data_IF_955888986990
#
_entry.id   IF_955888986990
#
_cell.length_a   1.000
_cell.length_b   1.000
_cell.length_c   1.000
_cell.angle_alpha   90.00
_cell.angle_beta   90.00
_cell.angle_gamma   90.00
#
_symmetry.space_group_name_H-M   'P 1'
#
loop_
_entity.id
_entity.type
_entity.pdbx_description
1 polymer ?
#
# COMPACT_ATOMS: atom_id res chain seq x y z
N UNK A 1 7.26 10.54 19.70
CA UNK A 1 8.33 10.01 19.33
C UNK A 1 9.39 10.88 18.29
N UNK A 2 10.60 9.91 18.74
CA UNK A 2 12.02 10.51 18.68
C UNK A 2 12.45 10.89 16.56
N UNK A 3 12.61 11.90 16.55
CA UNK A 3 12.80 11.90 15.01
C UNK A 3 13.51 11.03 14.23
N UNK A 4 14.68 10.16 14.86
CA UNK A 4 15.09 9.02 14.27
C UNK A 4 14.43 7.51 14.49
N UNK A 5 13.91 7.70 14.93
CA UNK A 5 12.48 6.35 15.52
C UNK A 5 11.44 6.65 13.90
N UNK A 6 11.09 7.94 13.88
CA UNK A 6 10.29 7.85 12.58
C UNK A 6 10.92 7.75 11.52
N UNK A 7 12.37 7.94 11.40
CA UNK A 7 12.95 7.65 10.08
C UNK A 7 13.17 6.22 9.95
N UNK A 8 14.06 5.70 11.25
CA UNK A 8 13.40 4.22 11.01
C UNK A 8 12.36 3.38 10.32
N UNK A 9 11.17 3.61 10.67
CA UNK A 9 9.93 3.27 10.32
C UNK A 9 9.68 3.44 8.87
N UNK A 10 9.64 4.90 8.74
CA UNK A 10 9.53 5.54 7.32
C UNK A 10 10.70 4.23 6.26
N UNK A 11 11.85 4.03 6.61
CA UNK A 11 12.89 3.05 5.84
C UNK A 11 11.93 1.65 5.63
N UNK A 12 11.94 1.13 6.90
CA UNK A 12 11.06 -0.44 7.03
C UNK A 12 9.76 -0.15 6.33
N UNK A 13 8.75 0.84 6.64
CA UNK A 13 7.61 0.57 5.64
C UNK A 13 7.35 1.31 4.32
N UNK A 14 8.81 1.23 3.63
CA UNK A 14 9.09 1.48 2.37
C UNK A 14 9.75 0.78 1.96
N UNK A 15 10.13 -0.13 2.31
CA UNK A 15 11.14 -1.09 1.81
C UNK A 15 10.23 -2.15 1.19
N UNK A 16 10.49 -2.65 -0.24
CA UNK A 16 9.82 -3.55 -0.93
C UNK A 16 10.29 -5.01 -0.48
N UNK A 17 10.88 -5.57 0.71
CA UNK A 17 10.32 -6.81 0.99
C UNK A 17 9.29 -6.79 2.14
N UNK A 18 8.83 -6.02 2.35
CA UNK A 18 7.72 -5.86 3.36
C UNK A 18 7.15 -7.34 3.22
N UNK A 19 6.50 -7.87 4.28
CA UNK A 19 5.68 -9.12 3.74
C UNK A 19 3.98 -8.74 3.62
N UNK A 20 4.05 -7.73 2.58
CA UNK A 20 2.83 -7.32 2.05
C UNK A 20 1.58 -7.64 0.95
N UNK A 21 2.35 -8.91 0.34
CA UNK A 21 2.29 -9.69 -1.01
C UNK A 21 2.95 -8.27 -2.25
N UNK A 22 2.86 -9.07 -3.40
CA UNK A 22 3.31 -7.93 -4.34
C UNK A 22 1.93 -7.75 -5.19
N UNK A 23 1.80 -6.39 -5.91
CA UNK A 23 0.83 -5.81 -6.23
C UNK A 23 0.43 -6.53 -7.39
N UNK A 24 -0.46 -7.57 -7.76
CA UNK A 24 -0.89 -8.34 -8.93
C UNK A 24 -0.81 -7.70 -9.83
N UNK A 25 -1.44 -6.41 -10.20
CA UNK A 25 -1.72 -5.83 -11.60
C UNK A 25 -1.18 -4.74 -12.05
N UNK A 26 -0.59 -4.96 -13.58
CA UNK A 26 0.12 -4.36 -14.10
C UNK A 26 -0.57 -2.69 -14.19
N UNK A 27 -1.60 -2.38 -13.53
CA UNK A 27 -1.98 -1.07 -13.71
C UNK A 27 -2.97 -0.92 -15.12
N UNK A 28 -2.68 -1.87 -16.11
CA UNK A 28 -3.01 -1.71 -17.38
C UNK A 28 -2.38 -1.32 -18.46
N UNK A 29 -1.22 -1.16 -18.00
CA UNK A 29 0.18 -1.11 -18.50
C UNK A 29 0.22 -1.94 -20.23
N UNK A 30 -0.20 -3.10 -19.73
CA UNK A 30 0.08 -4.37 -20.86
C UNK A 30 -0.98 -4.17 -21.87
N UNK A 31 -2.15 -3.38 -21.95
CA UNK A 31 -3.19 -2.85 -22.68
C UNK A 31 -2.97 -1.57 -23.01
N UNK A 32 -2.30 -0.43 -22.30
CA UNK A 32 -1.25 0.54 -23.01
C UNK A 32 -0.71 0.53 -24.24
N UNK A 33 0.12 -0.68 -24.58
CA UNK A 33 1.21 -1.30 -24.74
C UNK A 33 0.85 -1.95 -26.29
N UNK A 34 0.05 -2.76 -26.27
CA UNK A 34 -0.95 -3.46 -26.78
C UNK A 34 -1.59 -2.41 -27.72
N UNK A 35 -2.61 -1.79 -27.28
CA UNK A 35 -3.39 -0.46 -28.23
C UNK A 35 -2.29 0.49 -28.79
N UNK A 36 -0.98 0.41 -28.82
CA UNK A 36 -0.37 1.23 -30.03
C UNK A 36 0.12 2.57 -29.12
N UNK A 37 -0.44 2.88 -28.21
CA UNK A 37 0.11 3.98 -27.47
C UNK A 37 1.72 4.42 -27.49
N UNK A 38 2.36 3.21 -27.15
CA UNK A 38 3.67 3.49 -27.37
C UNK A 38 4.40 3.43 -28.98
N UNK A 39 3.64 2.92 -29.81
CA UNK A 39 3.80 2.74 -31.35
C UNK A 39 3.08 4.32 -32.48
N UNK A 40 3.35 5.16 -31.81
CA UNK A 40 3.11 6.37 -32.41
C UNK A 40 3.68 6.77 -33.83
N UNK A 41 2.71 6.62 -34.84
CA UNK A 41 2.88 6.44 -36.15
C UNK A 41 4.34 7.50 -36.70
N UNK A 42 5.02 6.79 -38.25
CA UNK A 42 5.33 7.68 -39.30
C UNK A 42 6.75 8.10 -38.92
N UNK A 43 8.44 7.33 -39.53
CA UNK A 43 9.11 7.98 -39.70
C UNK A 43 9.98 9.48 -39.28
N UNK A 44 10.63 9.33 -37.87
CA UNK A 44 11.65 9.98 -38.32
C UNK A 44 12.84 9.26 -37.33
N UNK A 45 14.16 9.04 -37.59
CA UNK A 45 15.42 8.56 -36.98
C UNK A 45 15.76 9.40 -35.43
N UNK A 46 14.60 8.76 -34.57
CA UNK A 46 14.96 9.56 -32.89
C UNK A 46 14.33 8.41 -31.55
N UNK A 47 14.10 7.07 -32.16
CA UNK A 47 13.20 6.48 -31.21
C UNK A 47 12.84 6.17 -29.73
N UNK A 48 14.21 6.18 -29.24
CA UNK A 48 13.83 5.57 -27.65
C UNK A 48 13.79 6.28 -26.50
N UNK A 49 14.52 7.97 -26.69
CA UNK A 49 13.46 9.12 -25.94
C UNK A 49 11.92 9.08 -25.72
N UNK A 50 11.30 8.97 -27.26
CA UNK A 50 10.05 9.27 -26.89
C UNK A 50 8.83 8.09 -26.42
N UNK A 51 9.33 6.65 -26.72
CA UNK A 51 8.84 5.44 -25.88
C UNK A 51 9.28 5.80 -24.25
N UNK A 52 10.29 6.14 -23.97
CA UNK A 52 10.42 6.68 -22.40
C UNK A 52 9.43 7.64 -21.81
N UNK A 53 9.60 8.64 -22.79
CA UNK A 53 8.22 10.01 -22.62
C UNK A 53 6.99 8.94 -22.00
N UNK A 54 6.48 8.20 -23.07
CA UNK A 54 5.18 7.80 -23.16
C UNK A 54 5.21 6.98 -21.68
N UNK A 55 6.06 6.09 -21.37
CA UNK A 55 6.12 5.58 -20.34
C UNK A 55 6.30 5.91 -18.93
N UNK A 56 6.86 7.30 -19.14
CA UNK A 56 6.78 8.36 -17.71
C UNK A 56 5.53 9.26 -17.77
N UNK A 57 5.03 9.26 -18.91
CA UNK A 57 3.67 10.16 -18.63
C UNK A 57 2.63 8.73 -18.38
N UNK A 58 2.68 7.38 -19.06
CA UNK A 58 1.38 6.61 -18.68
C UNK A 58 2.08 6.85 -16.67
N UNK A 59 2.85 6.35 -16.39
CA UNK A 59 3.28 6.14 -14.58
C UNK A 59 2.76 7.52 -14.27
N UNK A 60 2.80 8.78 -14.35
CA UNK A 60 2.88 9.71 -14.06
C UNK A 60 1.28 9.63 -13.94
N UNK A 61 0.60 9.71 -14.57
CA UNK A 61 -1.25 10.09 -15.02
C UNK A 61 -1.58 8.96 -14.04
N UNK A 62 -1.06 7.45 -14.46
CA UNK A 62 -1.43 6.51 -13.10
C UNK A 62 -1.66 7.09 -11.94
N UNK A 63 -0.38 7.06 -11.09
CA UNK A 63 0.01 7.38 -10.07
C UNK A 63 -0.88 8.52 -9.63
N UNK A 64 -1.13 9.93 -10.47
CA UNK A 64 -2.16 10.99 -10.16
C UNK A 64 -3.09 10.35 -9.75
N UNK A 65 -3.97 9.71 -10.71
CA UNK A 65 -5.30 9.06 -10.67
C UNK A 65 -5.58 8.23 -9.44
N UNK A 66 -4.22 7.16 -9.08
CA UNK A 66 -4.36 6.59 -7.92
C UNK A 66 -4.41 7.04 -6.70
N UNK A 67 -3.30 8.13 -6.58
CA UNK A 67 -3.64 8.91 -5.24
C UNK A 67 -4.80 9.60 -5.23
N UNK A 68 -5.18 10.11 -6.27
CA UNK A 68 -6.79 11.21 -6.07
C UNK A 68 -7.99 9.98 -5.68
N UNK A 69 -7.77 8.80 -6.34
CA UNK A 69 -8.38 7.55 -5.55
C UNK A 69 -8.28 6.98 -4.04
N UNK A 70 -7.11 7.10 -3.93
CA UNK A 70 -6.58 6.22 -2.36
C UNK A 70 -6.57 7.14 -1.04
N UNK A 71 -5.63 8.35 -1.32
CA UNK A 71 -5.39 9.36 -0.43
C UNK A 71 -6.21 9.96 0.73
N UNK A 72 -7.27 10.33 0.12
CA UNK A 72 -8.72 10.97 0.73
C UNK A 72 -9.03 9.25 1.95
N UNK A 73 -9.12 8.15 1.06
CA UNK A 73 -9.41 7.18 2.39
C UNK A 73 -7.92 7.13 3.36
N UNK A 74 -6.73 6.79 3.31
CA UNK A 74 -6.14 6.40 3.72
C UNK A 74 -5.48 8.40 4.88
N UNK A 75 -6.29 8.99 4.60
CA UNK A 75 -6.17 10.48 5.34
C UNK A 75 -7.47 10.17 6.54
N UNK A 76 -8.57 9.78 5.58
CA UNK A 76 -9.89 9.82 6.74
C UNK A 76 -9.51 8.94 7.55
N UNK A 77 -9.50 7.36 7.40
CA UNK A 77 -8.55 6.53 8.06
C UNK A 77 -7.76 6.63 8.69
N UNK A 78 -6.61 7.07 8.94
CA UNK A 78 -5.52 7.95 9.46
C UNK A 78 -6.09 8.74 10.98
N UNK A 79 -7.06 9.71 10.26
CA UNK A 79 -7.64 10.89 11.26
C UNK A 79 -8.57 9.87 12.06
N UNK A 80 -9.36 8.81 11.88
CA UNK A 80 -10.47 8.43 12.63
C UNK A 80 -9.90 7.47 13.83
N UNK A 81 -8.59 6.77 13.29
CA UNK A 81 -7.89 5.99 13.64
C UNK A 81 -7.04 6.65 15.16
N UNK A 82 -6.53 8.04 14.49
CA UNK A 82 -5.81 8.99 15.84
C UNK A 82 -6.72 9.41 16.59
N UNK A 83 -7.71 9.75 16.20
CA UNK A 83 -9.02 10.31 17.36
C UNK A 83 -9.05 9.43 18.19
N UNK A 84 -9.95 7.99 18.12
CA UNK A 84 -9.96 6.99 18.77
C UNK A 84 -8.94 6.79 20.05
N UNK A 85 -7.09 6.82 19.21
CA UNK A 85 -5.97 6.72 20.30
C UNK A 85 -5.83 7.56 21.30
N UNK A 86 -6.36 8.93 20.90
CA UNK A 86 -6.36 9.93 21.81
C UNK A 86 -7.07 10.61 22.71
N UNK A 87 -8.37 9.43 22.64
CA UNK A 87 -9.40 9.63 23.98
C UNK A 87 -8.44 9.65 25.10
N UNK A 88 -8.66 10.65 26.09
CA UNK A 88 -7.90 10.33 27.36
C UNK A 88 -8.68 9.98 28.54
N UNK A 89 -9.56 8.90 28.50
CA UNK A 89 -10.14 8.29 29.30
C UNK A 89 -11.27 6.86 29.40
N UNK A 90 -10.62 5.60 29.89
CA UNK A 90 -11.37 4.51 29.90
C UNK A 90 -11.85 3.86 27.93
N UNK A 91 -11.60 2.44 28.10
CA UNK A 91 -12.01 1.89 26.85
C UNK A 91 -13.05 1.60 26.85
N UNK A 92 -14.00 2.75 26.78
CA UNK A 92 -15.62 2.82 26.24
C UNK A 92 -15.88 2.62 25.44
N UNK A 93 -16.10 0.87 25.55
CA UNK A 93 -16.46 -0.06 23.68
C UNK A 93 -17.31 0.92 23.14
N UNK A 94 -18.03 1.82 23.35
CA UNK A 94 -19.06 2.47 22.89
C UNK A 94 -18.02 3.29 21.31
N UNK A 95 -16.96 4.14 22.04
CA UNK A 95 -16.19 4.93 21.24
C UNK A 95 -14.92 3.88 20.38
N UNK A 96 -14.58 2.58 20.59
CA UNK A 96 -14.32 1.95 19.58
C UNK A 96 -15.27 1.23 18.02
N UNK A 97 -16.63 1.30 18.76
CA UNK A 97 -17.70 1.00 17.97
C UNK A 97 -18.09 1.97 17.33
N UNK A 98 -18.04 2.92 17.56
CA UNK A 98 -18.08 4.34 16.56
C UNK A 98 -16.79 4.20 15.37
N UNK A 99 -15.66 4.24 15.82
CA UNK A 99 -14.57 4.40 15.08
C UNK A 99 -14.50 3.08 14.16
N UNK A 100 -14.62 1.62 14.57
CA UNK A 100 -15.22 0.77 13.94
C UNK A 100 -16.24 1.20 12.60
N UNK A 101 -17.08 1.69 13.20
CA UNK A 101 -18.25 1.78 11.84
C UNK A 101 -17.75 2.66 10.98
N UNK A 102 -16.54 3.92 11.38
CA UNK A 102 -16.27 4.98 10.58
C UNK A 102 -15.68 4.50 9.71
N UNK A 103 -14.59 3.33 9.76
CA UNK A 103 -13.64 2.80 8.98
C UNK A 103 -14.21 1.77 8.14
N UNK A 104 -15.27 1.34 8.39
CA UNK A 104 -16.33 0.06 8.05
C UNK A 104 -16.59 1.00 6.89
N UNK A 105 -17.13 1.96 7.11
CA UNK A 105 -18.40 3.06 5.94
C UNK A 105 -17.05 4.00 5.02
N UNK A 106 -16.24 3.68 5.45
CA UNK A 106 -14.82 3.89 4.72
C UNK A 106 -14.53 2.88 3.39
N UNK A 107 -14.60 1.80 4.19
CA UNK A 107 -13.98 0.89 3.32
C UNK A 107 -14.56 0.20 2.77
N UNK A 108 -16.19 -0.14 2.78
CA UNK A 108 -17.32 0.05 1.59
C UNK A 108 -17.01 0.63 0.78
N UNK A 109 -17.08 1.96 0.88
CA UNK A 109 -17.18 3.44 0.03
C UNK A 109 -15.98 2.70 -0.69
N UNK A 110 -14.58 2.57 -0.55
CA UNK A 110 -13.38 2.27 -1.33
C UNK A 110 -14.22 0.92 -2.23
N UNK A 111 -14.06 -0.18 -1.89
CA UNK A 111 -15.05 -1.38 -2.35
C UNK A 111 -15.92 -0.73 -3.46
N UNK A 112 -16.84 0.02 -3.23
CA UNK A 112 -17.83 0.58 -4.27
C UNK A 112 -16.87 1.12 -5.27
N UNK A 113 -15.93 1.96 -4.63
CA UNK A 113 -15.31 2.76 -6.09
C UNK A 113 -14.54 2.04 -6.85
N UNK A 114 -13.75 1.02 -6.05
CA UNK A 114 -12.80 0.08 -6.73
C UNK A 114 -13.73 -1.21 -7.92
N UNK A 115 -13.66 -0.62 -9.14
CA UNK A 115 -14.65 -1.21 -10.05
C UNK A 115 -13.66 -2.67 -10.52
N UNK A 116 -12.42 -2.75 -10.38
CA UNK A 116 -11.55 -4.25 -10.99
C UNK A 116 -11.54 -5.18 -9.97
N UNK A 117 -11.95 -5.88 -9.94
CA UNK A 117 -11.73 -7.29 -9.06
C UNK A 117 -10.44 -7.67 -8.60
N UNK A 118 -9.72 -7.79 -9.71
CA UNK A 118 -8.27 -7.50 -9.48
C UNK A 118 -7.28 -6.82 -8.55
N UNK A 119 -8.08 -5.74 -8.83
CA UNK A 119 -7.15 -4.82 -7.98
C UNK A 119 -8.07 -4.77 -6.68
N UNK A 120 -9.14 -4.80 -6.49
CA UNK A 120 -9.94 -5.18 -5.12
C UNK A 120 -8.98 -6.71 -4.40
N UNK A 121 -9.42 -7.73 -5.01
CA UNK A 121 -8.66 -8.51 -4.07
C UNK A 121 -7.34 -8.60 -3.77
N UNK A 122 -6.25 -7.88 -4.35
CA UNK A 122 -4.78 -7.10 -4.16
C UNK A 122 -4.96 -6.27 -2.77
N UNK A 123 -5.81 -5.65 -2.71
CA UNK A 123 -6.09 -4.49 -1.75
C UNK A 123 -6.59 -5.31 -0.25
N UNK A 124 -7.55 -5.92 -0.55
CA UNK A 124 -8.16 -6.41 0.35
C UNK A 124 -6.79 -7.59 0.96
N UNK A 125 -5.99 -8.27 0.17
CA UNK A 125 -5.04 -9.20 0.79
C UNK A 125 -3.87 -8.99 1.19
N UNK A 126 -3.65 -7.41 0.71
CA UNK A 126 -2.15 -6.51 1.25
C UNK A 126 -3.01 -5.62 2.20
N UNK A 127 -4.00 -5.59 2.54
CA UNK A 127 -4.46 -4.50 4.04
C UNK A 127 -4.33 -5.45 4.81
N UNK A 128 -5.33 -6.64 4.87
CA UNK A 128 -5.04 -7.95 6.05
C UNK A 128 -3.39 -8.28 6.21
N UNK A 129 -2.76 -8.32 5.63
CA UNK A 129 -1.42 -8.24 5.79
C UNK A 129 -0.73 -7.42 6.53
N UNK A 130 -0.63 -6.09 6.28
CA UNK A 130 -0.91 -5.05 7.18
C UNK A 130 -1.22 -5.19 8.56
N UNK A 131 -2.53 -5.26 8.72
CA UNK A 131 -3.05 -5.97 10.14
C UNK A 131 -2.06 -6.61 10.55
N UNK A 132 -2.21 -7.80 9.97
CA UNK A 132 -1.24 -9.01 10.62
C UNK A 132 0.41 -7.96 11.31
N UNK A 133 0.80 -7.44 9.93
CA UNK A 133 2.64 -7.20 10.23
C UNK A 133 1.72 -6.27 11.67
N UNK A 134 1.36 -5.67 11.86
CA UNK A 134 1.17 -4.86 12.71
C UNK A 134 0.98 -5.48 14.36
N UNK A 135 -0.05 -6.88 14.72
CA UNK A 135 -0.10 -7.54 15.72
C UNK A 135 1.11 -8.67 16.36
N UNK A 136 2.56 -8.76 14.91
CA UNK A 136 3.34 -9.65 14.46
C UNK A 136 4.25 -9.32 14.93
N UNK A 137 4.22 -7.73 14.56
CA UNK A 137 5.59 -7.20 14.30
C UNK A 137 5.92 -6.09 15.06
N UNK A 138 5.11 -5.32 15.40
CA UNK A 138 4.89 -3.76 16.07
C UNK A 138 4.01 -3.69 17.61
N UNK A 139 3.55 -5.06 17.97
CA UNK A 139 3.22 -4.90 19.03
C UNK A 139 4.42 -5.54 20.05
N UNK A 140 4.22 -5.07 21.30
CA UNK A 140 5.26 -5.39 22.19
C UNK A 140 4.89 -6.67 22.78
N UNK A 141 6.44 -7.38 22.68
CA UNK A 141 6.58 -8.72 23.07
C UNK A 141 5.81 -9.17 24.32
N UNK A 142 5.29 -10.03 24.21
CA UNK A 142 4.54 -10.48 26.28
C UNK A 142 5.29 -10.37 26.69
N UNK A 143 6.76 -11.21 26.88
CA UNK A 143 8.00 -11.36 27.70
C UNK A 143 8.36 -9.56 28.34
N UNK A 144 8.30 -8.82 27.34
CA UNK A 144 8.34 -7.00 27.68
C UNK A 144 7.02 -6.37 28.27
N UNK A 145 6.03 -6.85 28.51
CA UNK A 145 4.81 -6.79 29.17
C UNK A 145 4.57 -7.19 30.43
N UNK A 146 5.53 -8.19 30.86
CA UNK A 146 5.38 -8.62 32.23
C UNK A 146 6.71 -8.37 32.85
N UNK A 147 7.94 -7.57 32.71
CA UNK A 147 9.34 -7.46 33.11
C UNK A 147 8.86 -6.54 33.96
N UNK A 148 9.39 -6.00 35.16
CA UNK A 148 9.54 -4.94 36.50
C UNK A 148 9.70 -3.83 35.58
N UNK A 149 10.40 -3.96 34.01
CA UNK A 149 11.00 -2.55 33.70
C UNK A 149 10.04 -2.13 32.51
N UNK A 150 9.23 -1.43 32.74
CA UNK A 150 8.53 -0.57 32.41
C UNK A 150 8.81 0.77 32.28
N UNK A 151 9.77 0.94 30.50
CA UNK A 151 10.18 2.21 30.02
C UNK A 151 8.86 2.77 29.57
N UNK A 152 7.96 2.78 29.51
CA UNK A 152 6.80 3.53 28.92
C UNK A 152 6.05 4.14 29.74
N UNK A 153 5.68 5.13 29.77
CA UNK A 153 4.59 6.08 30.50
C UNK A 153 2.99 5.35 30.50
N UNK A 154 2.48 5.43 31.98
CA UNK A 154 0.85 4.78 31.55
C UNK A 154 0.33 5.51 30.25
N UNK A 155 0.34 6.53 29.97
CA UNK A 155 -0.61 6.92 28.84
C UNK A 155 0.11 6.31 27.39
N UNK A 156 1.41 5.84 27.42
CA UNK A 156 1.81 5.10 26.50
C UNK A 156 1.34 3.87 26.32
N UNK A 157 1.36 3.21 27.26
CA UNK A 157 0.54 1.72 27.82
C UNK A 157 -0.78 1.35 27.46
N UNK A 158 -1.63 2.36 27.64
CA UNK A 158 -3.01 2.72 27.58
C UNK A 158 -3.24 3.24 26.24
N UNK A 159 -2.67 3.62 25.37
CA UNK A 159 -2.42 3.61 24.05
C UNK A 159 -2.34 2.67 22.90
N UNK A 160 -1.15 1.95 23.68
CA UNK A 160 -0.76 0.60 22.52
C UNK A 160 -2.20 -0.37 23.43
N UNK A 161 -2.73 -0.02 24.36
CA UNK A 161 -3.89 -1.14 24.40
C UNK A 161 -4.98 -0.92 23.94
N UNK A 162 -5.51 0.53 23.51
CA UNK A 162 -6.76 0.90 22.57
C UNK A 162 -6.68 0.61 21.01
N UNK A 163 -4.91 1.01 20.35
CA UNK A 163 -4.61 0.48 19.09
C UNK A 163 -4.53 -1.17 18.95
N UNK A 164 -4.58 -1.84 19.72
CA UNK A 164 -4.52 -3.62 20.30
C UNK A 164 -6.00 -3.82 19.86
N UNK A 165 -6.66 -3.18 20.54
CA UNK A 165 -8.21 -3.33 20.45
C UNK A 165 -8.38 -2.89 19.27
N UNK A 166 -8.39 -1.78 18.57
CA UNK A 166 -9.17 -1.30 17.53
C UNK A 166 -8.63 -2.29 16.74
N UNK A 167 -7.25 -2.72 15.97
CA UNK A 167 -6.78 -3.90 15.23
C UNK A 167 -7.26 -4.83 15.12
N UNK A 168 -7.12 -5.34 16.34
CA UNK A 168 -8.37 -6.89 16.68
C UNK A 168 -9.78 -6.65 16.27
N UNK A 169 -10.64 -5.60 16.71
CA UNK A 169 -11.95 -5.68 16.10
C UNK A 169 -11.84 -5.62 14.49
N UNK A 170 -10.97 -4.41 13.94
CA UNK A 170 -10.69 -4.59 12.49
C UNK A 170 -10.66 -5.92 11.90
N UNK A 171 -9.86 -6.83 12.38
CA UNK A 171 -9.59 -8.16 11.93
C UNK A 171 -10.06 -8.97 12.05
N UNK A 172 -11.37 -8.93 13.36
CA UNK A 172 -12.55 -9.83 13.30
C UNK A 172 -13.66 -9.13 12.81
N UNK A 173 -13.90 -8.24 12.18
CA UNK A 173 -15.09 -7.61 10.90
C UNK A 173 -14.98 -7.97 9.82
N UNK A 174 -13.09 -8.27 9.46
CA UNK A 174 -13.01 -8.74 8.02
C UNK A 174 -13.33 -10.80 8.24
N UNK A 175 -12.64 -11.23 8.99
CA UNK A 175 -12.60 -12.51 8.96
C UNK A 175 -14.73 -12.53 9.31
N UNK A 176 -15.33 -12.02 10.05
CA UNK A 176 -16.74 -11.93 9.91
C UNK A 176 -17.24 -11.66 8.36
N UNK A 177 -16.58 -10.81 7.32
CA UNK A 177 -16.95 -10.28 5.78
C UNK A 177 -17.83 -8.99 6.27
N UNK A 178 -17.97 -8.78 7.40
CA UNK A 178 -17.91 -7.58 8.11
C UNK A 178 -17.71 -6.11 7.24
N UNK A 179 -16.76 -6.04 7.19
CA UNK A 179 -15.32 -5.39 6.30
C UNK A 179 -14.58 -5.92 5.12
N UNK A 180 -14.23 -5.24 4.41
CA UNK A 180 -13.64 -5.76 3.33
C UNK A 180 -11.73 -6.15 3.64
N UNK A 181 -11.33 -5.10 4.00
CA UNK A 181 -9.94 -4.66 4.78
C UNK A 181 -9.05 -3.94 3.75
N UNK A 182 -9.50 -2.92 2.92
CA UNK A 182 -8.43 -2.80 1.76
C UNK A 182 -7.51 -2.05 2.34
N UNK A 183 -6.14 -2.41 1.30
CA UNK A 183 -5.06 -1.76 1.76
C UNK A 183 -5.16 0.18 2.02
N UNK A 184 -5.77 0.79 1.44
CA UNK A 184 -6.01 2.40 1.77
C UNK A 184 -6.35 2.55 3.11
N UNK A 185 -7.11 1.61 3.55
CA UNK A 185 -8.13 2.06 5.52
C UNK A 185 -7.34 1.64 6.05
N UNK A 186 -6.72 0.04 5.96
CA UNK A 186 -5.94 -0.10 6.76
C UNK A 186 -4.11 0.29 6.59
N UNK A 187 -3.80 0.97 5.69
CA UNK A 187 -2.48 1.49 5.85
C UNK A 187 -2.76 2.86 6.69
N UNK A 188 -3.46 3.30 6.84
CA UNK A 188 -4.07 4.77 7.54
C UNK A 188 -4.63 3.97 9.18
N UNK A 189 -4.96 3.43 9.29
CA UNK A 189 -4.91 2.57 10.64
C UNK A 189 -3.35 2.32 11.55
N UNK A 190 -2.41 1.08 10.41
CA UNK A 190 -1.36 1.28 10.76
C UNK A 190 -0.55 2.31 11.12
N UNK A 191 -0.33 3.06 10.39
CA UNK A 191 0.42 4.38 10.20
C UNK A 191 -0.01 5.36 11.70
N UNK A 192 -0.84 5.48 11.64
CA UNK A 192 -1.93 6.23 13.05
C UNK A 192 -1.19 5.42 14.52
N UNK A 193 -1.42 4.07 14.42
CA UNK A 193 -1.32 3.35 15.31
C UNK A 193 0.79 2.99 15.37
N UNK A 194 1.22 3.60 14.54
CA UNK A 194 3.08 3.61 14.56
C UNK A 194 3.07 5.17 15.02
N UNK A 195 1.84 6.24 15.64
CA UNK A 195 2.23 7.64 15.55
C UNK A 195 3.06 8.09 14.79
N UNK A 196 2.61 7.88 12.84
CA UNK A 196 3.12 8.79 12.32
C UNK A 196 2.36 10.60 12.26
N UNK A 197 2.86 11.16 11.56
CA UNK A 197 2.14 12.38 11.13
C UNK A 197 1.52 12.07 9.93
N UNK A 198 0.15 12.86 9.56
CA UNK A 198 -0.77 12.57 8.51
C UNK A 198 0.40 12.88 7.08
N UNK A 199 1.24 14.03 7.15
CA UNK A 199 2.40 14.30 5.88
C UNK A 199 2.80 12.85 5.96
N UNK A 200 3.39 12.18 6.87
CA UNK A 200 4.40 11.20 6.68
C UNK A 200 3.50 9.92 5.59
N UNK A 201 1.99 10.22 6.60
CA UNK A 201 1.17 8.85 6.49
C UNK A 201 1.10 8.86 4.33
N UNK A 202 0.32 10.19 3.91
CA UNK A 202 -0.10 10.27 2.55
C UNK A 202 1.16 10.45 1.67
N UNK A 203 2.30 10.72 1.77
CA UNK A 203 3.68 10.75 1.29
C UNK A 203 4.15 9.37 1.33
N UNK A 204 4.32 8.39 2.59
CA UNK A 204 4.84 7.59 2.29
C UNK A 204 4.16 5.94 1.45
N UNK A 205 2.69 6.59 1.76
CA UNK A 205 1.46 5.82 0.57
C UNK A 205 1.99 5.73 -0.62
N UNK A 206 2.17 7.27 -1.48
CA UNK A 206 2.44 7.48 -2.70
C UNK A 206 3.74 6.79 -3.25
N UNK A 207 4.89 7.16 -2.55
CA UNK A 207 6.41 6.70 -2.30
C UNK A 207 6.09 4.64 -2.45
N UNK A 208 4.92 4.40 -1.65
CA UNK A 208 5.01 2.85 -1.73
C UNK A 208 4.49 2.56 -2.66
N UNK A 209 3.02 2.93 -3.20
CA UNK A 209 2.68 2.68 -4.30
C UNK A 209 3.44 3.11 -6.20
N UNK A 210 4.36 4.24 -5.87
CA UNK A 210 4.82 3.96 -6.97
C UNK A 210 6.35 3.33 -7.20
N UNK A 211 7.10 3.02 -6.13
CA UNK A 211 8.24 1.69 -6.25
C UNK A 211 7.82 0.87 -6.74
N UNK A 212 6.91 0.20 -6.01
CA UNK A 212 5.63 -0.91 -6.42
C UNK A 212 5.89 -1.17 -8.52
N UNK A 213 5.12 0.33 -8.56
CA UNK A 213 5.12 0.14 -10.14
C UNK A 213 6.17 -0.12 -10.73
N UNK A 214 7.28 0.62 -10.40
CA UNK A 214 8.68 0.90 -11.35
C UNK A 214 9.42 -0.01 -11.65
N UNK A 215 9.45 -1.10 -10.09
CA UNK A 215 10.47 -1.97 -9.80
C UNK A 215 9.80 -3.49 -10.28
N UNK A 216 8.65 -3.50 -10.30
CA UNK A 216 8.21 -4.66 -10.37
C UNK A 216 6.81 -5.24 -11.93
N UNK A 217 6.75 -3.74 -12.46
CA UNK A 217 5.86 -3.72 -13.87
C UNK A 217 6.73 -3.28 -15.06
N UNK A 218 7.72 -2.11 -15.03
CA UNK A 218 8.04 -1.72 -15.75
C UNK A 218 9.49 -2.47 -16.67
N UNK A 219 10.14 -3.67 -15.70
CA UNK A 219 10.75 -4.74 -16.32
C UNK A 219 10.44 -5.74 -16.29
N UNK A 220 9.62 -5.78 -16.38
CA UNK A 220 8.73 -6.95 -17.25
C UNK A 220 8.35 -6.71 -18.85
N UNK A 221 8.16 -5.53 -18.47
CA UNK A 221 7.60 -4.76 -20.39
C UNK A 221 9.30 -4.26 -21.25
N UNK A 222 10.18 -3.56 -20.24
CA UNK A 222 11.71 -3.65 -21.01
C UNK A 222 12.32 -4.36 -20.49
N UNK A 223 12.73 -5.13 -21.38
CA UNK A 223 14.35 -6.06 -21.45
C UNK A 223 15.33 -5.23 -20.94
N UNK A 224 15.10 -4.77 -19.25
CA UNK A 224 16.39 -3.72 -18.82
C UNK A 224 17.62 -5.33 -18.03
N UNK A 225 18.47 -5.16 -18.80
CA UNK A 225 19.74 -5.95 -18.19
C UNK A 225 20.23 -5.50 -17.09
N UNK A 226 20.01 -6.52 -15.82
CA UNK A 226 20.50 -5.82 -14.37
C UNK A 226 21.53 -4.95 -14.10
N UNK A 227 22.46 -5.36 -14.78
CA UNK A 227 23.86 -5.03 -15.50
C UNK A 227 24.30 -3.77 -16.28
N UNK A 228 23.32 -3.16 -16.54
CA UNK A 228 23.36 -2.04 -17.65
C UNK A 228 22.61 -0.89 -16.50
N UNK A 229 21.95 -0.96 -15.55
CA UNK A 229 21.98 0.32 -14.57
C UNK A 229 23.32 1.46 -14.72
N UNK A 230 24.67 1.20 -15.25
CA UNK A 230 25.99 2.19 -15.07
C UNK A 230 26.10 2.87 -16.43
N UNK A 231 26.13 1.94 -17.76
CA UNK A 231 26.62 2.13 -19.26
C UNK A 231 25.77 2.10 -19.95
N UNK A 232 24.86 2.48 -20.93
CA UNK A 232 24.33 2.55 -22.01
C UNK A 232 25.00 1.27 -23.35
N UNK A 233 24.06 0.72 -23.29
CA UNK A 233 23.06 0.19 -24.60
C UNK A 233 22.55 -0.78 -25.19
N UNK A 234 21.78 -1.16 -26.11
CA UNK A 234 20.20 -1.96 -26.03
C UNK A 234 18.78 -2.45 -25.58
N UNK A 235 18.32 -2.01 -24.97
CA UNK A 235 16.57 -2.37 -24.57
C UNK A 235 16.28 -2.83 -25.63
N UNK A 236 15.78 -3.93 -26.52
CA UNK A 236 14.46 -4.32 -26.96
C UNK A 236 13.36 -4.46 -25.73
N UNK A 237 11.80 -4.71 -26.16
CA UNK A 237 11.17 -4.65 -25.75
C UNK A 237 10.36 -5.95 -26.03
N UNK A 238 10.12 -7.16 -25.12
CA UNK A 238 9.72 -8.40 -24.82
C UNK A 238 8.24 -8.17 -25.29
N UNK A 239 7.86 -8.79 -26.41
CA UNK A 239 6.44 -8.78 -26.75
C UNK A 239 6.24 -10.34 -25.99
N UNK A 240 4.88 -9.83 -25.48
CA UNK A 240 4.26 -11.01 -25.16
C UNK A 240 4.03 -12.42 -26.22
N UNK A 241 4.92 -13.22 -26.27
CA UNK A 241 4.71 -14.09 -27.86
C UNK A 241 3.22 -14.97 -26.34
N UNK A 242 2.69 -15.12 -28.03
CA UNK A 242 1.49 -16.01 -27.47
C UNK A 242 1.30 -17.14 -26.98
N UNK A 243 1.28 -17.58 -25.82
CA UNK A 243 1.07 -18.69 -25.69
C UNK A 243 -0.04 -19.54 -25.92
N UNK A 244 -0.58 -19.21 -27.33
CA UNK A 244 -1.68 -21.01 -27.94
C UNK A 244 -0.76 -22.06 -27.61
N UNK A 245 -1.74 -23.34 -26.59
CA UNK A 245 -1.03 -24.28 -27.17
C UNK A 245 -1.45 -25.14 -28.39
N UNK A 246 -0.44 -25.27 -29.27
CA UNK A 246 -1.03 -26.07 -30.35
C UNK A 246 -0.63 -27.59 -30.17
N UNK A 247 -1.67 -28.18 -30.28
CA UNK A 247 -1.91 -29.28 -30.31
C UNK A 247 -0.31 -30.27 -31.15
N UNK A 248 -0.42 -31.85 -30.01
CA UNK A 248 0.15 -32.59 -29.95
C UNK A 248 -0.65 -33.57 -31.65
N UNK A 249 -0.02 -33.35 -32.67
CA UNK A 249 0.09 -35.01 -33.28
C UNK A 249 0.56 -36.21 -32.23
#
# INVERSE_FOLDING_TARGET
MDSEDDAYILLLLSDGNLPTGAFVASAGLESFVTHGFLTSQETTKGKKNDTLNYVVDFVRDNLNSYARTALPFVSDAHISAQQHIGLAAEIDDSSSTAALQDLQDLDDLYESMTLNHVARRASKTQGVALLSLYSKGFTKPPVLRTGDISLSSPEDEARDSRIGALVDKIKLAVRREETHGHLPICWGVLTAALGLSLGMNTSLYVVTAERKFIMFVIPKFTCVDPSQSGVSSSTSFCTPAACYPQGCE
#
